data_IF_710535391675
#
_entry.id   IF_710535391675
#
_cell.length_a   1.000
_cell.length_b   1.000
_cell.length_c   1.000
_cell.angle_alpha   90.00
_cell.angle_beta   90.00
_cell.angle_gamma   90.00
#
_symmetry.space_group_name_H-M   'P 1'
#
loop_
_entity.id
_entity.type
_entity.pdbx_description
1 polymer ?
#
# COMPACT_ATOMS: atom_id res chain seq x y z
N UNK A 1 -2.98 -24.67 -26.51
CA UNK A 1 -3.44 -24.47 -24.95
C UNK A 1 -4.34 -22.89 -25.07
N UNK A 2 -5.85 -22.25 -25.45
CA UNK A 2 -5.63 -20.99 -25.39
C UNK A 2 -5.27 -19.77 -24.50
N UNK A 3 -4.61 -18.86 -25.37
CA UNK A 3 -3.75 -18.07 -24.47
C UNK A 3 -4.35 -17.30 -23.18
N UNK A 4 -6.12 -17.25 -23.68
CA UNK A 4 -6.33 -17.14 -22.01
C UNK A 4 -6.42 -18.58 -20.41
N UNK A 5 -6.03 -19.39 -21.03
CA UNK A 5 -6.08 -20.41 -20.41
C UNK A 5 -4.46 -20.21 -19.73
N UNK A 6 -3.37 -19.78 -20.55
CA UNK A 6 -2.19 -19.83 -20.19
C UNK A 6 -2.16 -18.32 -19.37
N UNK A 7 -2.60 -17.49 -19.71
CA UNK A 7 -2.84 -16.53 -18.73
C UNK A 7 -3.27 -16.22 -17.29
N UNK A 8 -4.24 -17.18 -17.46
CA UNK A 8 -5.47 -17.70 -15.96
C UNK A 8 -4.35 -18.75 -15.35
N UNK A 9 -3.83 -19.42 -16.03
CA UNK A 9 -2.98 -20.56 -15.27
C UNK A 9 -1.90 -19.91 -14.86
N UNK A 10 -1.03 -18.61 -15.39
CA UNK A 10 -0.38 -17.78 -14.84
C UNK A 10 -0.56 -16.68 -13.50
N UNK A 11 -1.23 -16.47 -13.49
CA UNK A 11 -2.31 -15.68 -12.34
C UNK A 11 -2.51 -16.74 -11.37
N UNK A 12 -3.46 -18.02 -11.76
CA UNK A 12 -3.28 -19.27 -10.49
C UNK A 12 -1.69 -19.39 -9.76
N UNK A 13 -0.49 -19.27 -10.67
CA UNK A 13 0.76 -19.70 -10.26
C UNK A 13 1.22 -18.49 -9.46
N UNK A 14 0.72 -17.16 -9.72
CA UNK A 14 1.35 -16.30 -8.84
C UNK A 14 0.39 -16.05 -7.69
N UNK A 15 -0.87 -16.69 -7.55
CA UNK A 15 -1.06 -17.47 -6.15
C UNK A 15 -0.91 -17.94 -5.72
N UNK A 16 0.05 -18.88 -6.10
CA UNK A 16 1.09 -20.51 -5.26
C UNK A 16 1.86 -19.98 -4.63
N UNK A 17 2.61 -18.75 -5.26
CA UNK A 17 3.60 -18.61 -4.15
C UNK A 17 3.14 -17.76 -2.69
N UNK A 18 2.97 -18.96 -2.12
CA UNK A 18 2.85 -18.42 -0.45
C UNK A 18 3.70 -18.02 -0.02
N UNK A 19 3.76 -16.49 1.10
CA UNK A 19 4.92 -16.15 1.89
C UNK A 19 5.47 -17.38 3.06
N UNK A 20 5.06 -18.45 2.99
CA UNK A 20 5.73 -19.67 3.57
C UNK A 20 7.15 -19.72 2.57
N UNK A 21 7.41 -19.96 1.79
CA UNK A 21 8.67 -20.45 0.79
C UNK A 21 9.49 -19.40 1.13
N UNK A 22 9.35 -18.23 2.08
CA UNK A 22 10.43 -16.86 1.89
C UNK A 22 11.43 -16.70 3.32
N UNK A 23 10.68 -17.70 4.44
CA UNK A 23 11.65 -17.78 5.69
C UNK A 23 12.76 -18.90 5.34
N UNK A 24 13.83 -17.77 5.69
CA UNK A 24 14.80 -19.04 5.68
C UNK A 24 14.01 -19.20 7.44
N UNK A 25 14.65 -20.44 7.71
CA UNK A 25 14.77 -20.48 9.33
C UNK A 25 15.94 -19.94 10.36
N UNK A 26 15.30 -18.81 10.91
CA UNK A 26 16.08 -17.94 11.70
C UNK A 26 15.27 -18.74 13.20
N UNK A 27 16.09 -19.92 13.84
CA UNK A 27 15.35 -19.94 15.00
C UNK A 27 16.35 -19.12 16.12
N UNK A 28 15.12 -18.13 16.98
CA UNK A 28 15.50 -17.02 17.53
C UNK A 28 15.08 -17.98 19.45
N UNK A 29 16.37 -18.67 20.22
CA UNK A 29 16.54 -18.80 21.07
C UNK A 29 16.32 -17.50 22.26
N UNK A 30 15.41 -18.19 22.64
CA UNK A 30 15.07 -17.01 24.31
C UNK A 30 16.11 -16.20 24.90
N UNK A 31 15.56 -14.81 25.06
CA UNK A 31 16.01 -14.15 26.06
C UNK A 31 14.76 -13.11 26.89
N UNK A 32 13.99 -13.33 27.62
CA UNK A 32 13.32 -12.84 28.41
C UNK A 32 13.03 -11.31 28.86
N UNK A 33 12.01 -10.97 28.70
CA UNK A 33 11.64 -9.48 28.80
C UNK A 33 12.06 -8.85 30.05
N UNK A 34 12.54 -7.79 30.73
CA UNK A 34 12.98 -6.45 31.33
C UNK A 34 11.98 -5.60 31.13
N UNK A 35 10.75 -5.86 32.78
CA UNK A 35 10.33 -4.72 32.91
C UNK A 35 11.02 -3.53 32.90
N UNK A 36 10.99 -1.99 32.31
CA UNK A 36 11.27 -0.74 32.45
C UNK A 36 10.27 0.05 33.56
N UNK A 37 10.85 0.25 35.32
CA UNK A 37 10.26 0.74 36.15
C UNK A 37 9.25 2.15 35.66
N UNK A 38 8.49 2.56 35.70
CA UNK A 38 7.49 3.49 35.71
C UNK A 38 7.72 4.57 37.12
N UNK A 39 8.29 5.72 37.13
CA UNK A 39 8.38 6.80 38.55
C UNK A 39 6.75 7.64 38.72
N UNK A 40 6.65 7.88 39.82
CA UNK A 40 5.07 8.06 40.37
C UNK A 40 5.02 9.56 40.22
N UNK A 41 3.95 9.89 39.83
CA UNK A 41 3.68 11.13 39.52
C UNK A 41 2.97 11.71 41.26
N UNK A 42 3.14 13.71 41.56
CA UNK A 42 3.00 13.94 42.41
C UNK A 42 2.58 15.44 42.37
N UNK A 43 1.58 15.93 43.06
CA UNK A 43 0.40 16.71 42.85
C UNK A 43 0.99 18.34 43.62
N UNK A 44 0.53 19.05 42.49
CA UNK A 44 1.08 20.29 42.91
C UNK A 44 -0.01 21.04 44.23
N UNK A 45 0.48 21.87 45.36
CA UNK A 45 0.34 22.48 46.31
C UNK A 45 0.89 23.80 46.53
N UNK A 46 0.15 25.52 46.77
CA UNK A 46 1.29 25.65 47.63
C UNK A 46 1.50 25.82 48.96
N UNK A 47 2.23 26.71 49.21
CA UNK A 47 2.59 27.65 49.95
C UNK A 47 4.13 28.55 50.06
N UNK A 48 3.67 29.82 50.22
CA UNK A 48 4.59 31.43 50.11
C UNK A 48 5.95 30.73 51.63
N UNK A 49 7.32 31.64 51.10
CA UNK A 49 8.04 32.42 52.16
C UNK A 49 9.71 32.64 51.93
N UNK A 50 9.97 33.59 51.62
CA UNK A 50 10.97 34.39 52.01
C UNK A 50 12.22 34.20 51.23
N UNK A 51 12.82 35.30 50.59
CA UNK A 51 14.53 35.68 50.71
C UNK A 51 15.33 35.48 51.64
N UNK A 52 16.29 36.41 51.57
CA UNK A 52 17.35 36.13 50.64
C UNK A 52 19.04 35.61 51.06
N UNK A 53 20.30 35.31 50.08
CA UNK A 53 21.43 36.00 50.04
C UNK A 53 22.41 35.70 49.35
N UNK A 54 23.07 36.30 48.61
CA UNK A 54 24.17 36.95 48.30
C UNK A 54 25.65 35.61 47.34
N UNK A 55 25.89 36.35 46.43
CA UNK A 55 26.85 35.65 45.54
C UNK A 55 27.69 35.34 44.33
N UNK A 56 27.99 36.01 43.92
CA UNK A 56 28.69 37.06 43.02
C UNK A 56 28.68 35.96 41.10
N UNK A 57 29.44 36.71 40.33
CA UNK A 57 29.95 36.11 39.34
C UNK A 57 30.51 35.77 38.87
N UNK A 58 31.43 35.16 37.82
CA UNK A 58 32.28 35.16 36.90
C UNK A 58 32.13 34.45 35.72
N UNK A 59 32.86 35.09 34.39
CA UNK A 59 32.89 34.62 33.14
C UNK A 59 33.69 34.08 32.54
N UNK A 60 33.35 32.84 31.32
CA UNK A 60 34.57 32.58 30.47
C UNK A 60 34.12 31.83 29.35
N UNK A 61 33.99 31.98 28.18
CA UNK A 61 34.97 31.61 26.80
C UNK A 61 35.41 30.82 26.46
N UNK A 62 35.35 31.01 24.54
CA UNK A 62 36.22 29.63 23.78
C UNK A 62 35.02 28.71 23.06
N UNK A 63 34.29 29.93 21.81
CA UNK A 63 34.57 30.16 20.40
C UNK A 63 34.74 28.76 19.51
N UNK A 64 34.35 29.23 18.52
CA UNK A 64 34.46 29.22 16.68
C UNK A 64 35.12 27.77 16.58
N UNK A 65 33.75 27.34 15.67
CA UNK A 65 33.89 26.38 14.75
C UNK A 65 32.93 26.49 13.26
N UNK A 66 33.23 27.52 12.58
CA UNK A 66 33.37 27.33 11.34
C UNK A 66 34.44 27.32 10.46
N UNK A 67 34.04 26.80 9.19
CA UNK A 67 34.35 26.37 8.02
C UNK A 67 33.98 25.16 7.43
N UNK A 68 32.78 25.19 6.53
CA UNK A 68 32.83 25.41 4.90
C UNK A 68 33.18 24.40 4.35
N UNK A 69 32.25 24.11 3.43
CA UNK A 69 31.82 23.24 2.31
C UNK A 69 32.99 22.37 1.97
N UNK A 70 32.77 21.40 1.61
CA UNK A 70 33.46 20.54 0.60
C UNK A 70 32.02 19.23 -0.08
N UNK A 71 32.26 19.34 -1.00
CA UNK A 71 31.81 18.18 -2.25
C UNK A 71 31.12 17.18 -2.18
N UNK A 72 30.09 17.84 -2.88
CA UNK A 72 28.68 16.58 -2.67
C UNK A 72 27.89 17.26 -3.89
N UNK A 73 28.36 16.42 -5.21
CA UNK A 73 27.99 16.56 -6.59
C UNK A 73 26.50 16.63 -6.90
N UNK A 74 26.60 17.62 -7.60
CA UNK A 74 24.68 17.67 -8.42
C UNK A 74 24.06 16.20 -9.54
N UNK A 75 23.01 15.98 -7.88
CA UNK A 75 22.33 15.20 -8.51
C UNK A 75 20.89 15.67 -8.15
N UNK A 76 21.12 17.19 -8.72
CA UNK A 76 19.07 18.01 -8.65
C UNK A 76 18.21 17.62 -10.06
N UNK A 77 18.85 16.60 -11.03
CA UNK A 77 18.06 16.04 -12.09
C UNK A 77 17.63 15.04 -11.98
N UNK A 78 17.58 13.83 -11.53
CA UNK A 78 17.22 12.66 -11.63
C UNK A 78 16.75 12.32 -10.07
N UNK A 79 17.24 12.93 -9.23
CA UNK A 79 16.60 12.64 -7.75
C UNK A 79 15.63 13.13 -7.73
N UNK A 80 15.22 14.67 -8.18
CA UNK A 80 13.66 15.14 -8.48
C UNK A 80 12.79 14.45 -8.43
N UNK A 81 12.75 14.05 -10.00
CA UNK A 81 11.53 13.24 -11.08
C UNK A 81 11.51 11.75 -9.95
N UNK A 82 12.51 11.19 -9.66
CA UNK A 82 11.99 9.83 -8.93
C UNK A 82 11.48 10.03 -7.65
N UNK A 83 11.85 11.28 -6.88
CA UNK A 83 11.30 11.58 -5.66
C UNK A 83 9.51 11.35 -6.17
N UNK A 84 9.22 12.04 -6.99
CA UNK A 84 7.57 12.76 -7.34
C UNK A 84 7.29 11.66 -7.91
N UNK A 85 7.88 10.49 -8.73
CA UNK A 85 6.64 9.14 -9.08
C UNK A 85 6.93 8.47 -7.89
N UNK A 86 7.64 8.44 -6.66
CA UNK A 86 7.41 7.66 -5.83
C UNK A 86 6.32 8.50 -5.00
N UNK A 87 5.95 9.37 -4.80
CA UNK A 87 4.89 10.31 -3.81
C UNK A 87 3.64 9.85 -4.65
N UNK A 88 3.25 9.52 -6.03
CA UNK A 88 2.35 9.52 -6.68
C UNK A 88 1.83 8.22 -6.46
N UNK A 89 2.40 6.82 -5.84
CA UNK A 89 1.35 5.54 -5.96
C UNK A 89 0.36 5.73 -5.44
N UNK A 90 0.04 6.27 -3.62
CA UNK A 90 -1.42 6.48 -3.46
C UNK A 90 -2.54 7.41 -4.73
N UNK A 91 -1.56 8.49 -5.00
CA UNK A 91 -2.64 8.97 -6.23
C UNK A 91 -3.17 8.02 -6.68
N UNK A 92 -2.31 7.17 -7.69
CA UNK A 92 -2.39 6.13 -9.22
C UNK A 92 -3.32 5.21 -8.53
N UNK A 93 -3.26 4.53 -7.39
CA UNK A 93 -4.32 3.42 -6.72
C UNK A 93 -5.67 4.15 -6.64
N UNK A 94 -6.23 5.46 -7.03
CA UNK A 94 -8.05 5.86 -6.47
C UNK A 94 -8.44 5.26 -7.99
N UNK A 95 -7.56 5.67 -9.21
CA UNK A 95 -8.31 5.75 -10.27
C UNK A 95 -8.94 3.59 -11.08
N UNK A 96 -7.59 2.76 -10.97
CA UNK A 96 -8.32 1.93 -11.09
C UNK A 96 -9.32 1.07 -9.76
N UNK A 97 -9.07 1.62 -8.82
CA UNK A 97 -10.13 1.29 -7.81
C UNK A 97 -12.02 1.76 -8.00
N UNK A 98 -11.63 3.10 -8.35
CA UNK A 98 -12.82 3.28 -8.89
C UNK A 98 -13.63 2.85 -10.09
N UNK A 99 -12.83 2.60 -10.95
CA UNK A 99 -13.36 2.08 -12.61
C UNK A 99 -13.62 0.65 -12.29
N UNK A 100 -13.19 -0.29 -11.35
CA UNK A 100 -13.36 -1.47 -11.15
C UNK A 100 -14.85 -1.80 -10.07
N UNK A 101 -14.60 -1.15 -9.28
CA UNK A 101 -15.74 -0.86 -8.41
C UNK A 101 -17.20 -0.65 -8.71
N UNK A 102 -17.23 0.75 -9.48
CA UNK A 102 -17.94 0.96 -10.90
C UNK A 102 -18.74 0.32 -12.06
N UNK A 103 -17.16 -0.56 -12.58
CA UNK A 103 -17.65 -1.78 -13.53
C UNK A 103 -18.29 -2.91 -13.00
N UNK A 104 -18.21 -3.18 -11.48
CA UNK A 104 -19.14 -4.51 -10.86
C UNK A 104 -19.78 -3.72 -10.70
N UNK A 105 -20.56 -2.25 -9.97
CA UNK A 105 -22.06 -1.62 -9.68
C UNK A 105 -22.66 -2.05 -10.99
N UNK A 106 -22.15 -1.39 -12.14
CA UNK A 106 -22.73 -0.75 -13.56
C UNK A 106 -23.06 -2.51 -14.04
N UNK A 107 -22.43 -3.58 -14.28
CA UNK A 107 -22.95 -4.87 -14.24
C UNK A 107 -23.93 -5.28 -13.36
N UNK A 108 -24.00 -5.09 -12.31
CA UNK A 108 -25.34 -5.53 -11.09
C UNK A 108 -26.45 -4.71 -11.78
N UNK A 109 -26.75 -3.96 -12.20
CA UNK A 109 -27.69 -2.79 -12.91
C UNK A 109 -27.67 -3.49 -14.24
N UNK A 110 -26.86 -4.10 -15.18
CA UNK A 110 -26.88 -4.98 -16.52
C UNK A 110 -27.91 -6.44 -15.68
N UNK A 111 -27.34 -6.64 -14.80
CA UNK A 111 -27.75 -8.03 -14.20
C UNK A 111 -29.63 -8.05 -13.86
N UNK A 112 -29.66 -6.85 -13.21
CA UNK A 112 -31.02 -6.23 -12.66
C UNK A 112 -31.77 -6.30 -14.14
N UNK A 113 -31.41 -6.18 -15.29
CA UNK A 113 -32.08 -5.67 -16.50
C UNK A 113 -32.51 -4.51 -16.34
N UNK A 114 -32.02 -3.62 -15.00
CA UNK A 114 -32.32 -2.02 -15.49
C UNK A 114 -31.55 -1.00 -16.53
N UNK A 115 -30.59 -2.00 -17.06
CA UNK A 115 -29.53 -0.92 -17.60
C UNK A 115 -29.08 -1.79 -19.14
N UNK A 116 -30.34 -1.26 -20.22
CA UNK A 116 -30.04 -1.66 -21.30
C UNK A 116 -29.21 -1.21 -22.03
N UNK A 117 -28.17 -1.90 -23.17
CA UNK A 117 -27.14 -0.92 -23.13
C UNK A 117 -26.15 -0.29 -22.44
N UNK A 118 -25.58 -0.46 -21.09
CA UNK A 118 -25.05 -0.62 -19.59
C UNK A 118 -23.60 -1.15 -20.26
N UNK A 119 -23.71 -2.71 -21.18
CA UNK A 119 -22.38 -3.31 -21.34
C UNK A 119 -21.38 -2.34 -22.15
N UNK A 120 -21.05 -1.71 -22.80
CA UNK A 120 -20.25 -0.46 -23.06
C UNK A 120 -19.82 0.12 -22.25
N UNK A 121 -20.38 0.38 -21.12
CA UNK A 121 -19.90 1.26 -20.34
C UNK A 121 -19.09 0.61 -18.82
N UNK A 122 -19.51 -0.64 -18.94
CA UNK A 122 -19.18 -1.88 -18.37
C UNK A 122 -17.56 -1.78 -19.02
N UNK A 123 -17.28 -2.33 -19.87
CA UNK A 123 -16.02 -2.31 -21.21
C UNK A 123 -14.64 -1.48 -20.78
N UNK A 124 -15.96 -0.10 -20.92
CA UNK A 124 -14.72 1.05 -21.05
C UNK A 124 -13.71 0.93 -19.75
N UNK A 125 -15.01 1.10 -18.58
CA UNK A 125 -14.53 1.26 -16.86
C UNK A 125 -13.24 -0.35 -17.02
N UNK A 126 -13.77 -1.29 -17.22
CA UNK A 126 -12.56 -2.55 -17.28
C UNK A 126 -10.80 -1.88 -17.90
N UNK A 127 -11.32 -1.81 -19.16
CA UNK A 127 -9.96 -1.32 -19.95
C UNK A 127 -9.42 0.09 -18.97
N UNK A 128 -10.30 1.37 -18.92
CA UNK A 128 -9.09 2.22 -17.90
C UNK A 128 -8.72 1.53 -16.46
N UNK A 129 -9.73 0.74 -16.28
CA UNK A 129 -9.22 0.01 -14.49
C UNK A 129 -8.13 -0.81 -14.47
N UNK A 130 -7.80 -1.40 -16.09
CA UNK A 130 -7.17 -2.14 -16.17
C UNK A 130 -5.71 -1.52 -16.32
N UNK A 131 -5.54 -0.95 -17.33
CA UNK A 131 -4.70 0.40 -17.30
C UNK A 131 -4.04 0.83 -15.98
N UNK A 132 -5.30 1.71 -15.44
CA UNK A 132 -5.05 2.52 -14.11
C UNK A 132 -4.28 1.48 -13.65
N UNK A 133 -4.22 0.03 -13.25
CA UNK A 133 -3.60 -0.66 -12.53
C UNK A 133 -2.23 -1.06 -12.95
N UNK A 134 -2.50 -1.57 -13.96
CA UNK A 134 -0.77 -1.58 -13.92
C UNK A 134 0.38 -0.24 -13.76
N UNK A 135 -0.33 0.93 -14.11
CA UNK A 135 0.39 2.15 -13.76
C UNK A 135 0.54 2.02 -12.17
N UNK A 136 -0.67 1.72 -11.10
CA UNK A 136 -0.47 1.30 -9.86
C UNK A 136 0.52 0.75 -9.37
N UNK A 137 0.39 -0.37 -10.47
CA UNK A 137 1.17 -1.32 -9.71
C UNK A 137 2.67 -0.88 -10.41
N UNK A 138 2.97 -0.65 -10.95
CA UNK A 138 4.23 -0.32 -11.39
C UNK A 138 4.68 1.15 -10.34
N UNK A 139 4.07 2.18 -9.93
CA UNK A 139 4.71 3.35 -9.09
C UNK A 139 4.40 2.25 -7.73
N UNK A 140 3.74 1.06 -7.12
CA UNK A 140 4.69 0.98 -6.24
C UNK A 140 5.71 -0.23 -5.98
N UNK A 141 5.83 -0.65 -7.07
CA UNK A 141 7.54 -1.05 -7.15
C UNK A 141 8.34 -0.17 -7.24
N UNK A 142 8.11 1.20 -7.85
CA UNK A 142 9.15 2.20 -7.41
C UNK A 142 9.02 2.95 -6.43
N UNK A 143 7.71 2.82 -5.45
CA UNK A 143 7.50 3.45 -4.44
C UNK A 143 8.52 2.12 -3.30
N UNK A 144 8.23 1.35 -3.49
CA UNK A 144 9.22 0.63 -2.61
C UNK A 144 10.43 -0.03 -3.00
N UNK A 145 10.79 0.05 -4.18
CA UNK A 145 12.08 -0.49 -4.68
C UNK A 145 11.48 -2.05 -5.13
N UNK A 146 12.49 -3.05 -5.53
CA UNK A 146 13.07 -4.06 -5.46
C UNK A 146 13.60 -4.96 -4.56
N UNK A 147 13.29 -4.18 -3.34
CA UNK A 147 13.32 -4.64 -1.94
C UNK A 147 12.20 -5.54 -1.38
N UNK A 148 12.49 -6.92 -0.99
CA UNK A 148 11.34 -8.09 -0.95
C UNK A 148 11.23 -8.35 0.31
N UNK A 149 11.48 -7.50 1.37
CA UNK A 149 11.84 -7.43 2.82
C UNK A 149 10.13 -6.73 3.01
N UNK A 150 10.02 -6.77 4.67
CA UNK A 150 8.63 -6.18 4.88
C UNK A 150 7.59 -7.24 5.91
N UNK A 151 7.00 -6.18 6.66
CA UNK A 151 6.13 -7.30 7.57
C UNK A 151 5.14 -7.69 6.81
N UNK A 152 4.34 -8.89 7.27
CA UNK A 152 3.03 -9.48 6.73
C UNK A 152 2.39 -8.50 5.45
N UNK A 153 2.34 -7.37 6.60
CA UNK A 153 1.12 -6.55 5.79
C UNK A 153 1.73 -6.24 4.42
N UNK A 154 2.82 -5.80 4.67
CA UNK A 154 3.85 -4.96 3.34
C UNK A 154 4.24 -5.99 2.24
N UNK A 155 4.20 -7.16 2.84
CA UNK A 155 4.08 -8.55 1.40
C UNK A 155 2.59 -8.38 1.39
N UNK A 156 1.89 -8.95 2.31
CA UNK A 156 0.44 -9.06 1.48
C UNK A 156 -0.30 -7.97 0.57
N UNK A 157 -0.04 -6.92 0.95
CA UNK A 157 -0.05 -5.94 -0.20
C UNK A 157 0.27 -5.29 -0.98
N UNK A 158 1.74 -5.87 -1.29
CA UNK A 158 2.80 -5.54 -2.78
C UNK A 158 1.96 -6.77 -3.68
N UNK A 159 1.90 -8.01 -3.19
CA UNK A 159 1.69 -9.42 -3.88
C UNK A 159 0.08 -8.77 -5.05
N UNK A 160 -0.97 -8.82 -3.36
CA UNK A 160 -1.91 -9.20 -3.74
C UNK A 160 -2.00 -7.81 -5.09
N UNK A 161 -1.19 -6.82 -4.64
CA UNK A 161 -1.45 -5.58 -5.60
C UNK A 161 -1.18 -5.85 -7.08
N UNK A 162 -0.02 -6.18 -6.92
CA UNK A 162 0.47 -7.06 -8.16
C UNK A 162 -0.84 -7.64 -9.10
N UNK A 163 -1.39 -9.17 -8.23
CA UNK A 163 -2.48 -9.74 -8.49
C UNK A 163 -3.61 -9.10 -9.33
N UNK A 164 -3.86 -8.06 -8.22
CA UNK A 164 -4.60 -7.08 -9.00
C UNK A 164 -4.83 -6.70 -10.25
N UNK A 165 -3.26 -6.73 -10.75
CA UNK A 165 -3.17 -5.54 -11.77
C UNK A 165 -3.17 -7.06 -13.28
N UNK A 166 -3.04 -7.83 -12.63
CA UNK A 166 -3.24 -9.29 -13.44
C UNK A 166 -4.29 -9.61 -14.16
N UNK A 167 -4.90 -9.58 -12.68
CA UNK A 167 -6.56 -10.07 -12.67
C UNK A 167 -7.09 -8.66 -13.94
N UNK A 168 -6.77 -8.13 -13.85
CA UNK A 168 -7.50 -6.79 -14.00
C UNK A 168 -6.79 -6.91 -15.77
N UNK A 169 -5.77 -7.41 -16.40
CA UNK A 169 -5.53 -7.23 -17.70
C UNK A 169 -6.24 -8.34 -18.17
N UNK A 170 -6.44 -9.47 -17.62
CA UNK A 170 -7.25 -11.12 -17.46
C UNK A 170 -8.68 -10.23 -18.00
N UNK A 171 -9.31 -9.46 -16.86
CA UNK A 171 -11.06 -9.08 -17.02
C UNK A 171 -10.56 -8.10 -18.50
N UNK A 172 -10.03 -7.44 -18.87
CA UNK A 172 -10.15 -6.72 -20.04
C UNK A 172 -10.04 -7.62 -21.40
N UNK A 173 -9.08 -8.83 -21.43
CA UNK A 173 -9.44 -10.04 -22.43
C UNK A 173 -10.54 -10.75 -22.45
N UNK A 174 -11.28 -10.91 -21.48
CA UNK A 174 -12.54 -11.54 -21.11
C UNK A 174 -13.85 -10.23 -21.79
N UNK A 175 -13.06 -8.70 -21.55
CA UNK A 175 -14.20 -8.31 -22.14
C UNK A 175 -14.09 -7.62 -23.24
N UNK A 176 -13.27 -7.89 -24.14
CA UNK A 176 -12.71 -8.34 -25.70
C UNK A 176 -13.36 -8.75 -26.66
N UNK A 177 -13.55 -10.23 -25.66
CA UNK A 177 -14.04 -11.17 -26.93
C UNK A 177 -15.63 -11.06 -26.84
N UNK A 178 -16.45 -11.35 -27.79
CA UNK A 178 -17.83 -11.92 -27.99
C UNK A 178 -17.81 -13.16 -27.48
N UNK A 179 -18.57 -13.41 -25.96
CA UNK A 179 -18.38 -14.66 -25.66
C UNK A 179 -19.82 -15.09 -25.39
N UNK A 180 -20.62 -16.29 -25.48
CA UNK A 180 -21.87 -16.41 -25.19
C UNK A 180 -22.39 -16.73 -23.82
N UNK A 181 -21.16 -16.85 -23.25
CA UNK A 181 -21.97 -16.48 -21.72
C UNK A 181 -20.59 -15.03 -20.89
N UNK A 182 -21.59 -14.42 -20.27
CA UNK A 182 -21.15 -13.40 -19.44
C UNK A 182 -20.66 -14.03 -18.14
N UNK A 183 -20.90 -14.72 -17.50
CA UNK A 183 -20.78 -15.76 -16.42
C UNK A 183 -19.13 -15.37 -15.92
N UNK A 184 -18.15 -15.80 -16.71
CA UNK A 184 -16.67 -15.80 -16.67
C UNK A 184 -16.48 -14.20 -16.09
N UNK A 185 -16.73 -13.24 -16.71
CA UNK A 185 -16.13 -12.14 -16.66
C UNK A 185 -17.09 -11.46 -15.46
N UNK A 186 -18.29 -11.65 -14.79
CA UNK A 186 -18.62 -11.47 -14.08
C UNK A 186 -18.17 -12.19 -12.57
N UNK A 187 -17.82 -13.16 -12.45
CA UNK A 187 -17.51 -14.12 -11.60
C UNK A 187 -16.17 -13.39 -10.96
N UNK A 188 -15.25 -12.68 -12.33
CA UNK A 188 -13.98 -12.31 -12.08
C UNK A 188 -13.57 -11.10 -11.42
N UNK A 189 -15.27 -9.84 -12.17
CA UNK A 189 -15.45 -8.91 -11.82
C UNK A 189 -15.66 -8.66 -10.65
N UNK A 190 -16.45 -9.71 -10.11
CA UNK A 190 -17.04 -9.17 -8.82
C UNK A 190 -15.82 -9.92 -7.68
N UNK A 191 -15.14 -10.73 -7.74
CA UNK A 191 -13.90 -11.50 -6.90
C UNK A 191 -12.63 -9.70 -6.65
N UNK A 192 -12.37 -9.38 -8.24
CA UNK A 192 -12.03 -8.15 -8.21
C UNK A 192 -12.13 -7.36 -7.38
N UNK A 193 -13.72 -7.06 -7.43
CA UNK A 193 -14.15 -6.07 -6.25
C UNK A 193 -13.87 -6.33 -4.84
N UNK A 194 -14.18 -7.34 -4.54
CA UNK A 194 -13.42 -7.87 -3.11
C UNK A 194 -12.16 -7.66 -2.65
N UNK A 195 -11.65 -8.59 -4.26
CA UNK A 195 -10.13 -8.19 -3.70
C UNK A 195 -9.85 -6.83 -3.17
N UNK A 196 -10.12 -5.40 -3.98
CA UNK A 196 -9.87 -4.45 -3.75
C UNK A 196 -10.47 -3.75 -2.75
N UNK A 197 -11.28 -3.79 -2.04
CA UNK A 197 -11.57 -3.51 -0.72
C UNK A 197 -10.53 -4.54 -0.06
N UNK A 198 -10.32 -5.42 -0.15
CA UNK A 198 -9.32 -5.82 1.27
C UNK A 198 -7.62 -5.54 0.68
N UNK A 199 -7.77 -4.79 -0.60
CA UNK A 199 -6.42 -4.45 -0.66
C UNK A 199 -6.00 -2.81 -0.35
N UNK A 200 -7.70 -2.26 -0.38
CA UNK A 200 -7.68 -0.76 0.13
C UNK A 200 -7.48 -1.16 2.01
N UNK A 201 -8.08 -1.81 2.34
CA UNK A 201 -7.90 -2.33 3.99
C UNK A 201 -6.55 -2.82 4.30
N UNK A 202 -5.72 -3.07 3.43
CA UNK A 202 -4.32 -3.45 3.60
C UNK A 202 -3.49 -2.43 3.77
N UNK A 203 -3.49 -1.08 2.45
CA UNK A 203 -2.94 0.26 2.35
C UNK A 203 -3.48 0.94 3.79
N UNK A 204 -4.73 0.84 4.09
CA UNK A 204 -4.86 1.86 5.56
C UNK A 204 -3.80 1.56 6.30
N UNK A 205 -3.74 0.09 7.02
CA UNK A 205 -3.20 -0.42 7.60
C UNK A 205 -1.32 -0.19 7.71
N UNK A 206 -1.27 -0.26 6.57
CA UNK A 206 0.53 0.65 6.33
C UNK A 206 0.42 2.08 6.58
N UNK A 207 -0.85 2.77 6.19
CA UNK A 207 -0.44 4.15 6.30
C UNK A 207 -0.52 4.63 7.76
N UNK A 208 -1.69 4.25 8.73
CA UNK A 208 -1.87 4.18 10.09
C UNK A 208 -1.52 3.71 10.98
N UNK A 209 -1.18 2.17 11.03
CA UNK A 209 0.01 1.30 11.56
C UNK A 209 -1.71 -0.03 11.73
N UNK A 210 -1.26 -0.48 12.42
CA UNK A 210 -1.85 -1.95 13.26
C UNK A 210 -3.18 -1.87 13.65
N UNK A 211 -3.88 -2.21 13.36
CA UNK A 211 -5.61 -2.05 14.12
C UNK A 211 -6.27 -0.88 13.88
N UNK A 212 -5.85 -0.23 13.06
CA UNK A 212 -6.23 1.16 13.31
C UNK A 212 -7.97 1.55 12.92
N UNK A 213 -8.53 0.53 12.27
CA UNK A 213 -10.00 -0.05 12.84
C UNK A 213 -10.99 -0.63 14.02
N UNK A 214 -10.03 -1.57 14.62
CA UNK A 214 -10.20 -2.08 15.63
C UNK A 214 -10.35 -3.82 14.64
N UNK A 215 -9.73 -3.80 14.24
CA UNK A 215 -10.22 -5.16 13.25
C UNK A 215 -8.72 -5.59 13.36
N UNK A 216 -8.60 -6.59 13.93
CA UNK A 216 -6.87 -7.53 13.81
C UNK A 216 -7.86 -8.79 12.91
N UNK A 217 -6.19 -9.12 11.99
CA UNK A 217 -6.46 -9.97 11.08
C UNK A 217 -5.64 -11.04 11.45
N UNK A 218 -4.39 -10.82 11.96
CA UNK A 218 -3.40 -12.24 12.49
C UNK A 218 -3.47 -12.06 14.26
#
# INVERSE_FOLDING_TARGET
MKPVHLLTLLCAAMLSVSPAQAHGDEDHGNAASTPAASAPKQDNHDVMEAQPASGQAEEGHGAAGHDEAAGGHDEAGEGGFVAVLKKLHPATIHFPIALFLMAALTELFVIARRGAGLEPAVRVMIYGGAAGAVVAALFGWIHTGIWFGGDTVMQVHRWNGTLLAALGLVLAVLASGQRDSRAPLRVLLFTMAILLLGQGFLGGELAHGPDHLGLSWI
#
